data_IF_346488180614
#
_entry.id   IF_346488180614
#
_cell.length_a   1.000
_cell.length_b   1.000
_cell.length_c   1.000
_cell.angle_alpha   90.00
_cell.angle_beta   90.00
_cell.angle_gamma   90.00
#
_symmetry.space_group_name_H-M   'P 1'
#
loop_
_entity.id
_entity.type
_entity.pdbx_description
1 polymer ?
#
# COMPACT_ATOMS: atom_id res chain seq x y z
N UNK A 1 1.09 1.41 -8.25
CA UNK A 1 -0.51 0.28 -7.87
C UNK A 1 -1.79 0.66 -8.60
N UNK A 2 -2.38 0.00 -9.08
CA UNK A 2 -3.68 0.27 -9.91
C UNK A 2 -4.39 0.63 -9.13
N UNK A 3 -4.97 0.10 -7.98
CA UNK A 3 -5.97 0.13 -7.54
C UNK A 3 -5.98 -0.99 -5.43
N UNK A 4 -6.00 -0.16 -4.42
CA UNK A 4 -5.83 -0.45 -3.27
C UNK A 4 -7.65 -1.09 -3.17
N UNK A 5 -7.34 -2.46 -2.54
CA UNK A 5 -8.75 -3.37 -1.74
C UNK A 5 -9.36 -3.73 -2.73
N UNK A 6 -9.48 -3.91 -4.10
CA UNK A 6 -10.77 -4.16 -4.97
C UNK A 6 -11.99 -4.98 -4.97
N UNK A 7 -11.70 -5.99 -3.55
CA UNK A 7 -12.62 -7.03 -3.19
C UNK A 7 -13.21 -6.53 -2.01
N UNK A 8 -13.02 -5.54 -1.57
CA UNK A 8 -14.24 -4.52 -0.88
C UNK A 8 -15.22 -4.25 -1.93
N UNK A 9 -15.03 -3.58 -3.15
CA UNK A 9 -16.33 -3.57 -4.19
C UNK A 9 -16.77 -4.51 -4.96
N UNK A 10 -16.14 -5.99 -4.96
CA UNK A 10 -16.22 -7.06 -5.52
C UNK A 10 -17.76 -7.72 -5.39
N UNK A 11 -18.52 -8.66 -6.55
CA UNK A 11 -19.59 -8.84 -6.22
C UNK A 11 -19.18 -10.94 -6.03
N UNK A 12 -19.81 -11.75 -5.39
CA UNK A 12 -19.93 -12.50 -5.29
C UNK A 12 -20.61 -13.57 -5.80
N UNK A 13 -20.41 -14.25 -6.91
CA UNK A 13 -20.52 -14.77 -8.00
C UNK A 13 -20.03 -16.42 -8.40
N UNK A 14 -20.90 -16.82 -8.81
CA UNK A 14 -20.69 -18.58 -9.44
C UNK A 14 -20.53 -18.12 -10.81
N UNK A 15 -18.99 -18.75 -11.72
CA UNK A 15 -18.78 -18.50 -12.57
C UNK A 15 -18.39 -20.44 -12.80
N UNK A 16 -18.02 -21.13 -14.11
CA UNK A 16 -17.38 -22.21 -14.63
C UNK A 16 -16.11 -21.68 -15.07
N UNK A 17 -15.60 -20.27 -15.09
CA UNK A 17 -14.47 -19.79 -15.09
C UNK A 17 -13.67 -19.92 -13.89
N UNK A 18 -12.47 -20.24 -13.54
CA UNK A 18 -11.70 -19.92 -11.92
C UNK A 18 -11.84 -18.30 -12.30
N UNK A 19 -11.28 -18.10 -13.03
CA UNK A 19 -10.92 -16.45 -12.73
C UNK A 19 -12.03 -15.50 -12.19
N UNK A 20 -13.05 -15.69 -12.64
CA UNK A 20 -14.37 -15.61 -12.73
C UNK A 20 -15.52 -15.67 -11.15
N UNK A 21 -15.12 -17.07 -10.59
CA UNK A 21 -15.62 -17.62 -9.94
C UNK A 21 -15.53 -17.06 -8.42
N UNK A 22 -15.99 -16.01 -8.09
CA UNK A 22 -16.01 -15.38 -6.45
C UNK A 22 -16.46 -16.10 -5.24
N UNK A 23 -17.30 -17.79 -5.44
CA UNK A 23 -17.71 -18.08 -4.81
C UNK A 23 -16.79 -18.57 -3.50
N UNK A 24 -15.54 -18.56 -3.31
CA UNK A 24 -14.41 -18.50 -2.53
C UNK A 24 -14.55 -17.64 -1.45
N UNK A 25 -14.80 -16.45 -2.06
CA UNK A 25 -14.32 -15.20 -1.01
C UNK A 25 -15.95 -14.87 -0.32
N UNK A 26 -17.13 -16.11 -0.53
CA UNK A 26 -18.43 -15.97 0.04
C UNK A 26 -18.04 -15.99 2.03
N UNK A 27 -18.59 -15.52 2.68
CA UNK A 27 -17.99 -15.32 4.06
C UNK A 27 -16.61 -14.82 4.56
N UNK A 28 -15.86 -14.47 3.62
CA UNK A 28 -14.34 -14.24 4.04
C UNK A 28 -14.26 -12.05 4.66
N UNK A 29 -15.28 -11.55 4.02
CA UNK A 29 -15.47 -9.70 4.55
C UNK A 29 -15.58 -9.61 3.04
N UNK A 30 -15.04 -10.11 2.00
CA UNK A 30 -15.05 -9.44 0.84
C UNK A 30 -16.57 -8.84 0.36
N UNK A 31 -16.44 -7.84 -0.39
CA UNK A 31 -17.90 -6.92 -0.91
C UNK A 31 -18.31 -5.86 0.28
N UNK A 32 -17.60 -5.71 1.03
CA UNK A 32 -18.08 -5.51 2.24
C UNK A 32 -18.63 -3.47 1.86
N UNK A 33 -18.05 -2.58 0.89
CA UNK A 33 -18.71 -1.49 0.66
C UNK A 33 -19.90 -1.74 -0.29
N UNK A 34 -20.59 -3.14 -0.67
CA UNK A 34 -21.83 -3.05 -1.04
C UNK A 34 -22.29 -2.74 -3.14
N UNK A 35 -20.64 -2.08 -3.69
CA UNK A 35 -20.62 -1.87 -4.70
C UNK A 35 -21.00 -3.02 -5.67
N UNK A 36 -20.63 -4.27 -5.60
CA UNK A 36 -21.08 -5.43 -6.26
C UNK A 36 -20.45 -5.39 -7.53
N UNK A 37 -19.58 -4.91 -7.80
CA UNK A 37 -18.75 -5.25 -9.56
C UNK A 37 -18.21 -6.48 -9.70
N UNK A 38 -18.74 -6.92 -10.97
CA UNK A 38 -18.46 -7.75 -11.36
C UNK A 38 -16.41 -8.07 -11.43
N UNK A 39 -16.07 -9.39 -11.22
CA UNK A 39 -14.50 -9.48 -10.93
C UNK A 39 -14.26 -9.31 -12.38
N UNK A 40 -14.65 -9.74 -13.52
CA UNK A 40 -14.38 -9.56 -14.81
C UNK A 40 -13.95 -7.71 -15.00
N UNK A 41 -14.51 -7.02 -14.45
CA UNK A 41 -14.58 -5.75 -14.93
C UNK A 41 -13.25 -5.03 -13.90
N UNK A 42 -13.38 -5.80 -12.76
CA UNK A 42 -12.18 -5.44 -12.09
C UNK A 42 -10.82 -5.55 -12.90
N UNK A 43 -10.96 -6.96 -13.07
CA UNK A 43 -9.53 -7.66 -14.06
C UNK A 43 -9.36 -6.42 -15.27
N UNK A 44 -10.56 -6.41 -15.99
CA UNK A 44 -10.52 -5.70 -17.02
C UNK A 44 -9.41 -4.07 -16.81
N UNK A 45 -10.38 -3.43 -16.37
CA UNK A 45 -9.92 -1.82 -15.18
C UNK A 45 -8.51 -2.60 -14.84
N UNK A 46 -7.83 -3.43 -14.39
CA UNK A 46 -6.22 -3.49 -13.70
C UNK A 46 -5.80 -4.05 -15.11
N UNK A 47 -6.02 -4.64 -15.94
CA UNK A 47 -5.21 -5.29 -17.02
C UNK A 47 -4.76 -3.84 -17.96
N UNK A 48 -6.13 -3.00 -18.19
CA UNK A 48 -5.92 -2.14 -19.18
C UNK A 48 -4.74 -0.96 -19.01
N UNK A 49 -5.36 -0.27 -17.93
CA UNK A 49 -4.10 0.70 -17.47
C UNK A 49 -2.62 0.36 -17.21
N UNK A 50 -2.79 -1.20 -16.44
CA UNK A 50 -1.42 -1.57 -16.15
C UNK A 50 -0.42 -1.69 -17.91
N UNK A 51 -1.20 -2.40 -18.86
CA UNK A 51 -0.84 -1.89 -20.17
C UNK A 51 -0.22 -0.77 -20.69
N UNK A 52 -1.27 0.02 -20.47
CA UNK A 52 -1.18 1.88 -20.95
C UNK A 52 -0.29 2.11 -19.71
N UNK A 53 -0.01 1.93 -18.69
CA UNK A 53 1.51 2.37 -17.88
C UNK A 53 2.86 1.66 -18.48
N UNK A 54 2.88 0.21 -18.90
CA UNK A 54 3.99 -0.14 -19.07
C UNK A 54 4.10 0.13 -20.22
N UNK A 55 3.18 0.66 -21.41
CA UNK A 55 3.49 1.43 -22.77
C UNK A 55 4.41 2.81 -22.80
N UNK A 56 3.86 3.51 -21.67
CA UNK A 56 4.03 5.06 -21.35
C UNK A 56 5.95 4.84 -20.74
N UNK A 57 5.53 3.93 -19.81
CA UNK A 57 7.26 3.70 -18.72
C UNK A 57 6.84 2.32 -19.15
N UNK A 58 8.42 1.88 -20.00
CA UNK A 58 8.09 0.11 -19.95
C UNK A 58 9.00 0.15 -18.87
N UNK A 59 10.03 0.87 -17.94
CA UNK A 59 10.74 0.10 -16.48
C UNK A 59 9.79 0.62 -15.25
N UNK A 60 8.32 0.70 -15.49
CA UNK A 60 7.33 1.30 -14.33
C UNK A 60 6.70 -0.35 -13.80
N UNK A 61 7.20 -0.38 -12.79
CA UNK A 61 6.31 -1.74 -12.09
C UNK A 61 5.08 -1.87 -11.52
N UNK A 62 4.11 -2.67 -11.63
CA UNK A 62 2.85 -1.96 -11.34
C UNK A 62 2.25 -3.45 -10.25
N UNK A 63 1.35 -3.08 -9.83
CA UNK A 63 0.92 -3.88 -8.38
C UNK A 63 -0.78 -3.44 -8.45
N UNK A 64 -1.26 -4.66 -7.37
CA UNK A 64 -2.85 -4.48 -6.96
C UNK A 64 -2.67 -4.84 -5.56
N UNK A 65 -3.15 -3.98 -4.61
CA UNK A 65 -2.99 -4.43 -3.21
C UNK A 65 -4.37 -5.06 -2.70
N UNK A 66 -4.55 -6.58 -2.87
CA UNK A 66 -5.26 -7.29 -2.28
C UNK A 66 -5.87 -7.36 -1.00
N UNK A 67 -6.89 -6.98 -0.13
CA UNK A 67 -6.97 -7.07 1.16
C UNK A 67 -6.75 -7.95 2.19
N UNK A 68 -6.54 -9.20 1.26
CA UNK A 68 -6.12 -10.16 2.33
C UNK A 68 -5.82 -11.70 1.15
N UNK A 69 -5.15 -13.01 1.63
CA UNK A 69 -4.29 -14.08 0.63
C UNK A 69 -5.79 -14.56 -0.26
N UNK A 70 -6.83 -14.59 0.77
CA UNK A 70 -8.07 -15.50 0.07
C UNK A 70 -7.93 -14.51 -1.56
N UNK A 71 -8.17 -14.25 -2.15
CA UNK A 71 -7.64 -13.23 -3.53
C UNK A 71 -6.77 -13.48 -4.34
N UNK A 72 -5.06 -13.76 -3.96
CA UNK A 72 -3.89 -13.47 -4.18
C UNK A 72 -3.22 -14.68 -4.41
N UNK A 73 -3.79 -15.81 -4.03
CA UNK A 73 -3.12 -17.25 -4.40
C UNK A 73 -3.70 -18.35 -4.80
N UNK A 74 -3.12 -19.45 -5.79
CA UNK A 74 -4.25 -20.49 -5.88
C UNK A 74 -3.55 -21.59 -4.84
N UNK A 75 -3.00 -21.43 -3.79
CA UNK A 75 -2.54 -22.53 -2.79
C UNK A 75 -4.23 -22.47 -1.89
N UNK A 76 -3.55 -23.03 -0.70
CA UNK A 76 -4.49 -23.13 0.54
C UNK A 76 -6.45 -23.35 -0.19
N UNK A 77 -6.62 -23.39 -1.04
CA UNK A 77 -7.74 -23.98 -1.51
C UNK A 77 -8.57 -22.50 -1.77
N UNK A 78 -7.49 -21.27 -2.12
CA UNK A 78 -7.99 -20.09 -2.55
C UNK A 78 -7.79 -20.01 -4.03
N UNK A 79 -8.37 -18.72 -4.81
CA UNK A 79 -8.18 -18.58 -5.80
C UNK A 79 -7.50 -17.15 -6.55
N UNK A 80 -6.53 -16.86 -7.32
CA UNK A 80 -5.31 -15.99 -7.56
C UNK A 80 -5.95 -15.31 -8.40
N UNK A 81 -7.21 -14.27 -8.17
CA UNK A 81 -7.83 -13.32 -9.60
C UNK A 81 -6.85 -12.04 -9.92
N UNK A 82 -5.58 -12.35 -9.94
CA UNK A 82 -4.56 -11.06 -10.27
C UNK A 82 -3.63 -11.84 -11.10
N UNK A 83 -3.75 -13.03 -11.38
CA UNK A 83 -2.75 -13.95 -12.49
C UNK A 83 -2.49 -13.57 -13.93
N UNK A 84 -1.51 -13.44 -14.63
CA UNK A 84 -1.60 -13.10 -15.79
C UNK A 84 -2.63 -13.69 -16.59
N UNK A 85 -3.16 -14.73 -16.68
CA UNK A 85 -3.72 -15.51 -17.26
C UNK A 85 -5.21 -15.00 -17.00
N UNK A 86 -5.44 -14.60 -15.98
CA UNK A 86 -6.59 -13.63 -15.03
C UNK A 86 -6.93 -12.25 -15.82
N UNK A 87 -5.69 -11.77 -15.69
CA UNK A 87 -5.72 -10.25 -16.47
C UNK A 87 -5.87 -10.23 -18.04
N UNK A 88 -5.08 -11.29 -18.09
CA UNK A 88 -5.32 -10.74 -20.09
C UNK A 88 -6.47 -11.56 -20.63
N UNK A 89 -7.27 -12.20 -19.76
CA UNK A 89 -8.33 -13.19 -20.51
C UNK A 89 -9.25 -12.08 -20.18
N UNK A 90 -9.38 -11.15 -18.95
CA UNK A 90 -10.01 -10.18 -19.19
C UNK A 90 -10.06 -8.83 -19.65
N UNK A 91 -9.17 -8.49 -20.00
CA UNK A 91 -8.95 -6.99 -20.45
C UNK A 91 -8.30 -7.19 -22.05
N UNK A 92 -7.58 -8.53 -22.50
CA UNK A 92 -6.99 -8.36 -23.76
C UNK A 92 -5.38 -7.87 -24.06
N UNK A 93 -5.05 -7.35 -23.26
CA UNK A 93 -4.31 -6.80 -23.01
C UNK A 93 -2.96 -7.48 -22.85
N UNK A 94 -1.61 -8.03 -23.74
CA UNK A 94 -0.77 -9.09 -22.85
C UNK A 94 0.45 -8.52 -22.16
N UNK A 95 0.28 -7.37 -21.82
CA UNK A 95 1.40 -6.11 -21.02
C UNK A 95 0.57 -5.78 -20.43
N UNK A 96 -0.58 -6.38 -20.23
CA UNK A 96 -1.66 -5.57 -18.58
C UNK A 96 -1.10 -6.34 -17.41
N UNK A 97 0.02 -7.32 -16.67
CA UNK A 97 -0.15 -8.00 -15.97
C UNK A 97 0.96 -7.05 -14.78
N UNK A 98 0.67 -7.56 -14.05
CA UNK A 98 1.36 -7.31 -12.53
C UNK A 98 3.24 -7.69 -12.63
N UNK A 99 3.86 -6.79 -12.18
CA UNK A 99 5.31 -7.07 -11.83
C UNK A 99 5.44 -7.61 -10.46
N UNK A 100 4.52 -6.76 -9.03
CA UNK A 100 4.68 -7.89 -8.02
C UNK A 100 3.28 -7.92 -7.27
N UNK A 101 3.47 -8.86 -6.74
CA UNK A 101 1.78 -8.87 -5.76
C UNK A 101 2.26 -8.62 -4.57
N UNK A 102 1.10 -8.33 -4.00
CA UNK A 102 1.03 -7.51 -2.69
C UNK A 102 -0.63 -7.82 -1.99
N UNK A 103 -0.77 -8.17 -0.52
CA UNK A 103 -1.23 -8.93 0.54
C UNK A 103 -1.42 -7.50 1.40
N UNK A 104 -2.67 -7.38 2.05
CA UNK A 104 -2.80 -7.22 3.34
C UNK A 104 -3.18 -7.94 4.03
N UNK A 105 -2.72 -7.71 5.36
CA UNK A 105 -2.83 -8.23 6.78
C UNK A 105 -3.28 -7.62 8.12
N UNK A 106 -4.24 -7.84 8.48
CA UNK A 106 -4.79 -7.40 9.45
C UNK A 106 -5.43 -8.85 10.69
N UNK A 107 -4.78 -8.93 11.75
CA UNK A 107 -5.49 -9.83 12.60
C UNK A 107 -7.04 -9.32 12.95
N UNK A 108 -7.92 -10.03 13.14
CA UNK A 108 -9.56 -10.31 13.55
C UNK A 108 -9.46 -10.74 14.84
N UNK A 109 -10.22 -9.81 16.26
CA UNK A 109 -9.72 -10.48 17.78
C UNK A 109 -8.34 -10.84 18.07
N UNK A 110 -7.56 -10.58 17.64
CA UNK A 110 -6.09 -10.70 18.05
C UNK A 110 -5.29 -11.80 17.34
N UNK A 111 -6.13 -12.49 16.38
CA UNK A 111 -5.84 -13.71 15.87
C UNK A 111 -5.48 -13.21 14.00
N UNK A 112 -4.24 -13.78 13.36
CA UNK A 112 -4.82 -13.89 11.93
C UNK A 112 -5.23 -14.77 11.30
N UNK A 113 -5.97 -15.26 10.41
CA UNK A 113 -6.11 -16.21 9.36
C UNK A 113 -5.11 -17.01 9.23
N UNK A 114 -5.39 -18.26 9.66
CA UNK A 114 -4.45 -19.05 9.48
C UNK A 114 -3.01 -19.78 7.88
N UNK A 115 -3.73 -18.89 7.13
CA UNK A 115 -3.04 -18.63 5.59
C UNK A 115 -2.57 -17.34 5.39
N UNK A 116 -2.72 -16.29 6.27
CA UNK A 116 -2.48 -14.79 6.25
C UNK A 116 -0.64 -14.55 6.17
N UNK A 117 -0.74 -13.31 5.79
CA UNK A 117 0.64 -12.99 6.38
C UNK A 117 0.90 -13.03 7.03
N UNK A 118 2.62 -12.91 7.75
CA UNK A 118 2.77 -12.91 9.26
C UNK A 118 2.38 -14.52 10.08
N UNK A 119 1.58 -15.32 9.36
CA UNK A 119 1.88 -16.90 9.60
C UNK A 119 2.31 -17.52 8.65
N UNK A 120 2.46 -17.36 7.69
CA UNK A 120 3.09 -17.84 6.46
C UNK A 120 4.01 -17.20 5.99
N UNK A 121 5.15 -18.10 5.21
CA UNK A 121 6.39 -17.25 4.43
C UNK A 121 6.00 -17.34 2.91
N UNK A 122 6.27 -16.08 2.20
CA UNK A 122 5.90 -15.83 0.75
C UNK A 122 6.38 -17.00 0.26
N UNK A 123 7.24 -17.85 0.22
CA UNK A 123 7.41 -19.07 -0.69
C UNK A 123 5.73 -19.98 -0.81
N UNK A 124 5.00 -20.14 0.29
CA UNK A 124 3.85 -20.98 0.35
C UNK A 124 2.98 -20.25 -0.11
N UNK A 125 2.93 -18.85 -0.53
CA UNK A 125 1.86 -18.52 -1.50
C UNK A 125 1.92 -19.41 -2.71
N UNK A 126 3.01 -19.90 -3.40
CA UNK A 126 3.01 -20.49 -4.65
C UNK A 126 3.24 -19.34 -5.75
N UNK A 127 3.38 -18.48 -5.37
CA UNK A 127 3.88 -16.89 -6.90
C UNK A 127 5.29 -16.99 -7.74
N UNK A 128 5.01 -16.96 -8.68
CA UNK A 128 6.29 -16.50 -9.40
C UNK A 128 6.77 -15.35 -9.57
N UNK A 129 5.97 -14.25 -8.49
CA UNK A 129 6.43 -12.58 -8.81
C UNK A 129 6.89 -12.73 -7.29
N UNK A 130 7.56 -11.12 -6.57
CA UNK A 130 7.80 -10.81 -5.62
C UNK A 130 6.69 -10.91 -5.01
N UNK A 131 6.54 -10.72 -3.34
CA UNK A 131 5.58 -10.48 -3.19
C UNK A 131 5.73 -9.84 -2.05
N UNK A 132 5.08 -8.48 -1.66
CA UNK A 132 5.00 -7.28 -0.40
C UNK A 132 4.15 -7.93 0.52
N UNK A 133 3.76 -7.43 1.72
CA UNK A 133 2.62 -7.45 2.69
C UNK A 133 2.71 -5.49 2.23
N UNK A 134 1.64 -5.49 1.89
CA UNK A 134 1.39 -4.19 1.51
C UNK A 134 0.29 -3.13 2.94
N UNK A 135 0.15 -3.71 3.43
CA UNK A 135 -0.27 -3.17 4.76
C UNK A 135 -0.30 -4.09 5.90
N UNK A 136 -0.34 -3.51 7.25
CA UNK A 136 -0.33 -4.07 8.05
C UNK A 136 -0.47 -3.15 9.33
N UNK A 137 -0.51 -3.45 10.37
CA UNK A 137 0.05 -2.63 11.93
C UNK A 137 0.11 -3.56 12.86
N UNK A 138 0.39 -2.90 13.70
CA UNK A 138 1.01 -3.75 15.23
C UNK A 138 -0.35 -3.51 16.29
N UNK A 139 -1.09 -2.35 16.29
CA UNK A 139 -2.20 -2.33 16.32
C UNK A 139 -3.51 -3.72 16.22
N UNK A 140 -3.26 -3.81 14.59
CA UNK A 140 -4.61 -4.77 14.19
C UNK A 140 -3.67 -6.06 14.38
N UNK A 141 -2.68 -6.78 15.35
CA UNK A 141 -1.57 -7.72 15.22
C UNK A 141 -2.19 -8.44 16.37
N UNK A 142 -1.18 -9.93 15.66
CA UNK A 142 -1.33 -10.91 17.26
C UNK A 142 -0.94 -10.68 18.86
N UNK A 143 -0.39 -9.35 18.79
CA UNK A 143 0.04 -8.85 19.92
C UNK A 143 1.53 -9.02 19.53
N UNK A 144 1.80 -8.98 18.33
CA UNK A 144 3.56 -8.81 17.44
C UNK A 144 3.56 -7.21 18.22
N UNK A 145 5.07 -6.92 18.13
CA UNK A 145 5.45 -5.92 18.12
C UNK A 145 5.24 -5.58 16.94
N UNK A 146 5.78 -3.72 16.70
CA UNK A 146 6.21 -3.76 15.02
C UNK A 146 7.70 -3.95 14.43
N UNK A 147 8.10 -4.12 15.34
CA UNK A 147 10.25 -4.73 14.82
C UNK A 147 9.54 -6.18 14.95
N UNK A 148 8.57 -7.45 15.18
CA UNK A 148 8.42 -8.31 15.13
C UNK A 148 7.88 -8.75 13.87
N UNK A 149 7.07 -8.14 13.55
CA UNK A 149 5.93 -7.98 11.80
C UNK A 149 7.52 -7.66 11.06
N UNK A 150 7.83 -6.18 11.43
CA UNK A 150 8.71 -6.52 10.04
C UNK A 150 10.22 -7.06 9.77
N UNK A 151 10.77 -8.12 11.19
CA UNK A 151 11.68 -9.04 11.13
C UNK A 151 10.86 -10.09 10.98
N UNK A 152 9.65 -10.87 10.72
CA UNK A 152 8.80 -11.48 10.61
C UNK A 152 9.17 -11.64 8.74
N UNK A 153 8.25 -10.35 8.26
CA UNK A 153 8.51 -10.06 6.79
C UNK A 153 9.67 -10.29 5.93
N UNK A 154 11.13 -9.80 6.82
CA UNK A 154 12.35 -9.78 6.24
C UNK A 154 12.87 -11.15 5.82
N UNK A 155 12.45 -12.01 7.23
CA UNK A 155 13.22 -13.22 7.62
C UNK A 155 12.47 -14.72 6.49
N UNK A 156 10.99 -14.24 6.42
CA UNK A 156 10.34 -15.49 5.74
C UNK A 156 10.07 -15.06 4.34
N UNK A 157 11.08 -14.27 3.62
CA UNK A 157 11.36 -14.25 2.15
C UNK A 157 10.29 -13.46 1.22
N UNK A 158 9.40 -12.46 2.13
CA UNK A 158 8.66 -10.86 1.81
C UNK A 158 9.86 -10.24 0.70
N UNK A 159 8.93 -9.46 -0.36
CA UNK A 159 9.83 -8.60 -0.85
C UNK A 159 9.73 -7.12 -0.72
N UNK A 160 8.88 -6.80 0.59
CA UNK A 160 8.85 -5.09 1.62
C UNK A 160 7.25 -5.97 2.23
N UNK A 161 7.45 -4.94 3.23
CA UNK A 161 6.41 -4.63 4.14
C UNK A 161 6.37 -3.01 4.64
N UNK A 162 5.23 -2.71 4.37
CA UNK A 162 4.86 -1.31 4.34
C UNK A 162 3.46 -1.27 5.98
N UNK A 163 4.27 -0.22 7.13
CA UNK A 163 2.99 -0.55 7.98
C UNK A 163 1.93 0.65 7.87
N UNK A 164 0.64 0.61 8.08
CA UNK A 164 -0.25 1.40 8.24
C UNK A 164 -0.69 2.10 9.56
N UNK A 165 -1.01 3.48 9.38
CA UNK A 165 -0.54 4.43 8.49
C UNK A 165 0.61 5.74 8.79
N UNK A 166 1.18 6.51 8.15
CA UNK A 166 2.00 7.38 8.61
C UNK A 166 1.19 8.37 9.33
N UNK A 167 0.02 8.75 8.96
CA UNK A 167 -0.65 9.87 9.81
C UNK A 167 -1.18 9.26 11.06
N UNK A 168 -1.81 8.02 10.99
CA UNK A 168 -1.97 7.32 12.33
C UNK A 168 -3.72 7.75 12.87
N UNK A 169 -4.38 8.26 11.87
CA UNK A 169 -5.67 8.71 12.49
C UNK A 169 -6.85 7.91 12.41
N UNK A 170 -7.05 6.32 12.29
CA UNK A 170 -7.65 5.56 11.65
C UNK A 170 -7.55 4.81 12.76
N UNK A 171 -7.10 4.48 14.40
CA UNK A 171 -6.86 3.20 15.14
C UNK A 171 -5.77 2.63 14.78
N UNK A 172 -5.08 2.54 13.61
CA UNK A 172 -3.52 1.90 13.08
C UNK A 172 -2.55 2.68 14.11
N UNK A 173 -1.58 1.86 13.45
CA UNK A 173 -0.09 2.80 13.60
C UNK A 173 -0.22 4.14 13.11
N UNK A 174 1.12 4.66 13.53
CA UNK A 174 1.61 5.62 13.31
C UNK A 174 3.22 5.88 12.60
N UNK A 175 3.41 7.12 12.50
CA UNK A 175 4.81 7.21 11.70
C UNK A 175 5.99 7.15 12.76
N UNK A 176 5.34 7.08 14.24
CA UNK A 176 6.69 6.76 15.12
C UNK A 176 6.54 4.98 15.13
N UNK A 177 5.78 5.00 15.35
CA UNK A 177 5.97 3.32 15.11
C UNK A 177 6.31 2.52 14.00
N UNK A 178 5.79 3.22 12.99
CA UNK A 178 6.25 2.55 11.96
C UNK A 178 7.58 2.82 11.57
N UNK A 179 8.49 3.88 12.04
CA UNK A 179 9.82 4.17 12.17
C UNK A 179 10.34 2.99 13.18
N UNK A 180 10.49 2.80 14.21
CA UNK A 180 10.10 1.80 15.39
C UNK A 180 10.72 0.25 14.35
N UNK A 181 9.23 -0.13 13.60
CA UNK A 181 9.76 -0.87 12.42
C UNK A 181 10.68 -1.37 11.87
N UNK A 182 10.68 -0.26 10.84
CA UNK A 182 11.73 0.25 10.11
C UNK A 182 13.16 0.00 10.33
N UNK A 183 13.26 0.60 11.70
CA UNK A 183 15.04 0.79 12.37
C UNK A 183 15.27 -0.51 12.82
N UNK A 184 14.42 -1.57 13.25
CA UNK A 184 14.67 -2.86 13.46
C UNK A 184 15.83 -3.62 12.46
N UNK A 185 15.25 -3.40 10.80
CA UNK A 185 15.89 -3.99 10.15
C UNK A 185 17.18 -2.96 9.64
N UNK A 186 17.50 -1.93 10.37
CA UNK A 186 18.62 -1.31 9.83
C UNK A 186 20.26 -1.56 9.71
N UNK A 187 20.34 -2.74 10.60
CA UNK A 187 21.51 -3.77 10.44
C UNK A 187 21.66 -4.79 9.55
N UNK A 188 20.59 -5.12 8.49
CA UNK A 188 20.67 -6.23 7.70
C UNK A 188 21.34 -6.26 6.73
N UNK A 189 22.02 -6.78 5.93
CA UNK A 189 23.13 -6.49 4.84
C UNK A 189 22.39 -6.15 3.58
N UNK A 190 21.05 -6.47 3.58
CA UNK A 190 20.47 -6.35 2.04
C UNK A 190 18.94 -5.52 2.50
N UNK A 191 19.24 -4.41 3.37
CA UNK A 191 18.29 -3.27 3.85
C UNK A 191 19.23 -2.32 3.47
N UNK A 192 18.37 -0.84 3.23
CA UNK A 192 19.13 0.22 2.62
C UNK A 192 18.17 1.39 3.52
N UNK A 193 18.76 0.85 4.49
CA UNK A 193 17.56 2.26 5.57
C UNK A 193 17.86 3.85 5.28
N UNK A 194 16.90 4.06 4.51
CA UNK A 194 16.95 5.77 4.33
C UNK A 194 15.85 6.31 5.04
N UNK A 195 15.29 6.28 6.32
CA UNK A 195 14.59 6.61 7.28
C UNK A 195 15.22 8.41 7.32
N UNK A 196 15.13 9.04 6.12
CA UNK A 196 15.37 10.62 6.29
C UNK A 196 14.05 11.52 6.44
N UNK A 197 13.33 11.36 7.54
CA UNK A 197 12.30 12.45 8.34
C UNK A 197 13.25 13.45 8.57
N UNK A 198 14.79 13.84 8.18
CA UNK A 198 14.58 15.56 8.42
C UNK A 198 13.50 15.97 7.15
N UNK A 199 12.68 16.30 8.03
CA UNK A 199 12.00 17.56 6.86
C UNK A 199 13.02 18.67 6.66
N UNK A 200 13.43 18.78 5.13
CA UNK A 200 14.37 19.10 4.79
C UNK A 200 14.38 20.60 5.36
N UNK A 201 15.04 21.09 6.48
CA UNK A 201 14.77 21.71 6.91
C UNK A 201 14.86 23.43 6.16
N UNK A 202 15.30 23.27 5.18
CA UNK A 202 15.38 24.19 3.82
C UNK A 202 14.55 23.76 2.34
N UNK A 203 13.80 22.95 2.54
CA UNK A 203 12.58 22.96 1.24
C UNK A 203 11.55 22.71 2.06
N UNK A 204 10.51 23.90 1.43
CA UNK A 204 9.41 23.88 1.38
C UNK A 204 8.79 23.62 -0.07
N UNK A 205 7.80 22.95 0.16
CA UNK A 205 6.68 22.26 -1.30
C UNK A 205 5.78 23.57 -1.64
N UNK A 206 5.99 24.06 -2.57
CA UNK A 206 5.24 24.77 -2.99
C UNK A 206 3.37 24.72 -2.89
N UNK A 207 3.32 25.23 -1.46
CA UNK A 207 1.76 25.30 -0.82
C UNK A 207 2.00 26.64 -0.13
N UNK A 208 1.51 26.36 0.41
CA UNK A 208 0.75 27.85 1.97
C UNK A 208 0.58 26.82 2.93
N UNK A 209 1.43 26.39 3.67
CA UNK A 209 1.13 25.63 4.94
C UNK A 209 1.70 26.66 6.48
N UNK A 210 0.72 27.20 7.44
CA UNK A 210 1.33 28.01 7.95
C UNK A 210 1.69 27.58 9.29
N UNK A 211 3.16 27.86 10.36
CA UNK A 211 3.41 27.05 11.20
C UNK A 211 2.55 27.11 12.44
N UNK A 212 1.53 27.61 11.82
CA UNK A 212 0.50 27.39 13.37
C UNK A 212 -0.86 28.03 12.97
N UNK A 213 -1.74 27.76 13.32
CA UNK A 213 -3.19 27.72 13.25
C UNK A 213 -4.04 29.20 13.65
N UNK A 214 -3.39 29.70 14.52
CA UNK A 214 -3.48 31.37 14.75
C UNK A 214 -3.36 32.12 13.70
N UNK A 215 -2.44 32.27 12.48
CA UNK A 215 -2.09 33.08 11.71
C UNK A 215 -1.69 32.22 10.05
N UNK A 216 -2.76 33.01 8.99
CA UNK A 216 -2.07 32.47 7.80
C UNK A 216 -1.15 32.65 7.02
N UNK A 217 -0.69 32.27 6.30
CA UNK A 217 0.55 32.65 5.47
C UNK A 217 0.73 33.66 4.49
N UNK A 218 -0.25 34.36 4.36
CA UNK A 218 -0.97 35.67 3.43
C UNK A 218 -0.59 36.40 4.76
N UNK A 219 -1.36 36.49 6.04
CA UNK A 219 -1.01 37.30 6.94
C UNK A 219 0.72 37.08 7.44
N UNK A 220 1.24 36.60 7.54
CA UNK A 220 2.46 36.66 8.18
C UNK A 220 3.61 36.79 7.18
N UNK A 221 3.13 36.79 6.04
CA UNK A 221 3.95 37.20 4.79
C UNK A 221 3.81 38.86 4.61
N UNK A 222 2.46 39.33 5.00
CA UNK A 222 2.51 40.57 5.21
C UNK A 222 2.79 41.54 6.16
N UNK A 223 3.36 40.07 7.34
CA UNK A 223 3.82 41.13 8.37
C UNK A 223 5.93 41.13 8.34
N UNK A 224 6.18 40.96 7.07
CA UNK A 224 7.48 40.54 6.96
C UNK A 224 8.23 39.59 7.70
N UNK A 225 7.38 38.51 7.64
CA UNK A 225 7.93 37.33 8.64
C UNK A 225 9.00 35.83 8.13
N UNK A 226 8.67 36.70 6.56
CA UNK A 226 9.09 35.08 5.77
C UNK A 226 10.94 34.94 6.06
N UNK A 227 11.39 35.65 6.34
CA UNK A 227 13.02 35.17 6.76
C UNK A 227 13.38 34.84 7.98
N UNK A 228 12.11 34.74 9.06
CA UNK A 228 12.10 34.34 10.94
C UNK A 228 12.08 33.07 10.72
N UNK A 229 13.10 32.40 11.67
CA UNK A 229 13.36 30.83 11.70
C UNK A 229 12.17 30.35 11.85
N UNK A 230 11.12 30.85 12.48
CA UNK A 230 9.77 29.69 12.95
C UNK A 230 8.98 29.88 11.07
N UNK A 231 9.44 30.18 9.86
CA UNK A 231 8.94 30.24 9.43
C UNK A 231 9.94 29.88 8.15
N UNK A 232 10.58 29.04 8.08
CA UNK A 232 11.26 28.01 7.48
C UNK A 232 10.58 26.67 7.46
N UNK A 233 10.27 26.20 5.97
CA UNK A 233 9.79 25.24 5.59
C UNK A 233 8.13 25.33 5.48
N UNK A 234 7.51 26.71 5.78
CA UNK A 234 6.36 27.04 5.85
C UNK A 234 6.15 27.94 4.67
N UNK A 235 4.74 28.19 4.52
CA UNK A 235 4.50 29.60 3.47
C UNK A 235 5.07 29.61 2.24
N UNK A 236 5.81 28.86 1.58
CA UNK A 236 6.25 29.28 0.24
C UNK A 236 5.75 30.20 -0.61
N UNK A 237 4.39 29.73 -1.31
CA UNK A 237 3.91 30.19 -1.99
C UNK A 237 3.57 31.65 -1.60
N UNK A 238 3.11 32.45 -0.32
CA UNK A 238 3.31 33.59 0.01
C UNK A 238 4.18 33.96 0.56
N UNK A 239 5.20 33.80 1.03
CA UNK A 239 6.56 34.29 1.15
C UNK A 239 7.64 34.50 -0.25
N UNK A 240 8.08 33.01 -1.19
CA UNK A 240 8.87 32.96 -1.56
C UNK A 240 8.18 33.06 -3.40
N UNK A 241 6.88 32.69 -3.68
CA UNK A 241 6.32 32.70 -5.07
C UNK A 241 6.81 31.47 -5.75
N UNK A 242 6.99 30.54 -5.09
CA UNK A 242 7.37 28.93 -5.26
C UNK A 242 8.41 28.82 -5.45
N UNK A 243 9.69 30.21 -5.78
CA UNK A 243 11.01 30.16 -5.67
C UNK A 243 12.04 29.48 -4.55
N UNK A 244 12.65 28.87 -4.85
CA UNK A 244 13.83 28.05 -4.26
C UNK A 244 12.78 26.64 -3.46
N UNK A 245 11.61 26.26 -4.04
CA UNK A 245 11.45 25.07 -3.82
C UNK A 245 11.54 23.65 -4.42
N UNK A 246 12.49 22.97 -4.16
CA UNK A 246 12.87 21.90 -4.70
C UNK A 246 12.57 20.67 -3.67
#
# INVERSE_FOLDING_TARGET
>A
EIMNEPEGSIAIKSDDDPCLNTTGLSGTGAGWSGSNIDIRDLQRFVNRQTAAIHAADPKALVTVGSWSEYSSTDNFGYTDYWKDECLTKAGGEKTGTLDFREIHCYAHSGEYDPHAPFVQKASDYGLDKPLVIGEFSQAHSDGRTIQQLYEYAHSNGYSGSWDWDAIGNDSNDNITVANEGMQALSGSPDVQLNIDFTPIADRCWCSDVPPNDEYTCQQQAGWGKCDQSFMQGYCCQSCHACQGCT
#
